data_IF_234387265557
#
_entry.id   IF_234387265557
#
_cell.length_a   1.000
_cell.length_b   1.000
_cell.length_c   1.000
_cell.angle_alpha   90.00
_cell.angle_beta   90.00
_cell.angle_gamma   90.00
#
_symmetry.space_group_name_H-M   'P 1'
#
loop_
_entity.id
_entity.type
_entity.pdbx_description
1 polymer ?
#
# COMPACT_ATOMS: atom_id res chain seq x y z
N UNK A 1 -14.42 -16.09 0.06
CA UNK A 1 -14.35 -14.81 1.20
C UNK A 1 -13.13 -14.23 0.94
N UNK A 2 -13.45 -12.46 0.86
CA UNK A 2 -12.72 -11.97 0.63
C UNK A 2 -11.08 -12.11 1.72
N UNK A 3 -10.18 -12.58 1.68
CA UNK A 3 -9.32 -12.54 2.87
C UNK A 3 -8.49 -11.39 2.72
N UNK A 4 -8.01 -10.54 1.80
CA UNK A 4 -7.15 -9.57 1.57
C UNK A 4 -8.40 -7.86 1.56
N UNK A 5 -7.64 -6.65 2.22
CA UNK A 5 -7.94 -5.43 2.04
C UNK A 5 -6.63 -5.15 1.67
N UNK A 6 -7.05 -4.22 0.61
CA UNK A 6 -6.05 -3.17 0.15
C UNK A 6 -6.76 -1.43 0.67
N UNK A 7 -5.83 -1.42 1.52
CA UNK A 7 -5.50 0.19 2.25
C UNK A 7 -4.97 1.22 0.95
N UNK A 8 -5.85 2.38 0.70
CA UNK A 8 -5.13 2.96 -0.05
C UNK A 8 -5.42 4.14 0.55
N UNK A 9 -4.44 5.09 0.59
CA UNK A 9 -4.57 6.71 1.13
C UNK A 9 -4.36 7.27 -0.14
N UNK A 10 -5.66 7.89 -0.45
CA UNK A 10 -5.49 8.98 -1.71
C UNK A 10 -5.75 10.59 -1.52
N UNK A 11 -4.68 11.06 -1.54
CA UNK A 11 -5.20 13.26 -1.55
C UNK A 11 -4.62 13.38 -2.77
N UNK A 12 -5.77 14.29 -3.77
CA UNK A 12 -5.49 14.89 -4.73
C UNK A 12 -5.44 13.85 -5.45
N UNK A 13 -5.89 12.03 -5.73
CA UNK A 13 -5.58 11.62 -6.71
C UNK A 13 -6.73 11.07 -7.63
N UNK A 14 -7.55 12.13 -7.91
CA UNK A 14 -8.62 12.21 -8.99
C UNK A 14 -8.36 11.56 -10.04
N UNK A 15 -6.95 11.82 -11.05
CA UNK A 15 -6.69 11.56 -12.19
C UNK A 15 -5.91 10.04 -12.33
N UNK A 16 -5.20 9.46 -10.97
CA UNK A 16 -4.50 8.42 -11.02
C UNK A 16 -5.27 7.03 -10.53
N UNK A 17 -6.39 7.51 -9.57
CA UNK A 17 -6.72 6.28 -8.37
C UNK A 17 -7.22 5.71 -9.55
N UNK A 18 -8.70 6.06 -10.60
CA UNK A 18 -9.16 5.81 -11.17
C UNK A 18 -8.55 4.48 -12.38
N UNK A 19 -7.02 5.13 -12.14
CA UNK A 19 -6.56 4.06 -13.65
C UNK A 19 -6.11 2.95 -12.43
N UNK A 20 -5.73 3.45 -11.59
CA UNK A 20 -4.69 2.77 -10.81
C UNK A 20 -6.23 0.99 -9.90
N UNK A 21 -7.16 1.71 -9.73
CA UNK A 21 -8.55 0.98 -9.43
C UNK A 21 -9.39 -0.25 -10.84
N UNK A 22 -8.85 0.76 -12.01
CA UNK A 22 -8.61 -0.43 -12.90
C UNK A 22 -7.72 -1.24 -13.32
N UNK A 23 -7.05 -1.06 -12.70
CA UNK A 23 -5.49 -1.96 -12.87
C UNK A 23 -5.82 -3.54 -11.89
N UNK A 24 -6.04 -2.97 -10.79
CA UNK A 24 -6.40 -3.85 -9.50
C UNK A 24 -7.77 -4.84 -10.15
N UNK A 25 -8.75 -4.25 -11.04
CA UNK A 25 -9.92 -4.82 -11.11
C UNK A 25 -9.32 -6.23 -12.34
N UNK A 26 -8.08 -5.44 -13.12
CA UNK A 26 -7.90 -6.34 -14.40
C UNK A 26 -7.23 -7.52 -13.40
N UNK A 27 -7.01 -7.86 -12.77
CA UNK A 27 -5.98 -9.13 -11.99
C UNK A 27 -7.14 -9.94 -11.27
N UNK A 28 -8.60 -9.87 -11.54
CA UNK A 28 -9.49 -10.74 -11.05
C UNK A 28 -9.08 -11.26 -9.34
N UNK A 29 -8.60 -10.43 -8.93
CA UNK A 29 -8.70 -10.76 -7.59
C UNK A 29 -9.04 -10.23 -6.40
N UNK A 30 -9.87 -11.42 -5.69
CA UNK A 30 -11.14 -11.12 -4.97
C UNK A 30 -10.62 -10.50 -3.15
N UNK A 31 -10.24 -9.43 -3.48
CA UNK A 31 -10.39 -7.85 -2.52
C UNK A 31 -10.72 -7.12 -1.95
N UNK A 32 -10.99 -6.82 -0.67
CA UNK A 32 -11.88 -5.50 -0.54
C UNK A 32 -10.37 -4.09 -0.57
N UNK A 33 -11.15 -3.63 -1.08
CA UNK A 33 -10.46 -1.67 -1.61
C UNK A 33 -11.08 -0.89 -0.57
N UNK A 34 -10.35 -0.03 0.29
CA UNK A 34 -10.63 0.73 1.75
C UNK A 34 -10.12 2.06 0.90
N UNK A 35 -10.53 3.07 0.37
CA UNK A 35 -9.96 4.37 0.05
C UNK A 35 -9.94 5.37 0.63
N UNK A 36 -9.26 5.53 1.67
CA UNK A 36 -9.23 6.49 2.38
C UNK A 36 -8.18 8.19 2.03
N UNK A 37 -10.07 9.29 2.25
CA UNK A 37 -9.64 10.69 2.10
C UNK A 37 -9.57 11.44 2.64
N UNK A 38 -9.30 12.80 2.66
CA UNK A 38 -9.75 13.86 3.18
C UNK A 38 -10.93 14.20 2.87
N UNK A 39 -11.68 14.83 3.68
CA UNK A 39 -13.02 15.25 4.00
C UNK A 39 -12.97 16.57 2.78
N UNK A 40 -11.79 17.36 2.41
CA UNK A 40 -11.76 18.50 1.88
C UNK A 40 -11.33 17.94 0.37
N UNK A 41 -11.18 16.67 0.07
CA UNK A 41 -10.66 16.66 -1.51
C UNK A 41 -11.77 15.99 -2.23
N UNK A 42 -12.94 16.82 -2.30
CA UNK A 42 -14.36 16.51 -3.94
C UNK A 42 -13.81 16.24 -4.67
N UNK A 43 -12.78 16.72 -5.20
CA UNK A 43 -12.56 15.81 -6.32
C UNK A 43 -12.00 14.08 -6.56
N UNK A 44 -11.69 13.77 -5.37
CA UNK A 44 -10.91 12.73 -5.50
C UNK A 44 -11.77 12.06 -4.73
N UNK A 45 -13.12 12.03 -3.89
CA UNK A 45 -14.51 11.85 -3.51
C UNK A 45 -15.53 11.50 -4.49
N UNK A 46 -15.64 12.26 -5.46
CA UNK A 46 -16.28 12.15 -6.95
C UNK A 46 -15.80 11.08 -7.81
N UNK A 47 -14.71 10.78 -8.20
CA UNK A 47 -14.29 9.90 -9.06
C UNK A 47 -14.59 8.24 -8.20
N UNK A 48 -14.77 8.28 -7.01
CA UNK A 48 -15.28 7.31 -6.15
C UNK A 48 -16.97 6.66 -5.91
N UNK A 49 -17.32 7.83 -6.42
CA UNK A 49 -18.54 7.79 -5.89
C UNK A 49 -19.69 6.41 -6.91
N UNK A 50 -19.18 5.77 -7.80
CA UNK A 50 -19.48 4.86 -8.75
C UNK A 50 -18.54 3.69 -8.27
N UNK A 51 -17.30 3.73 -7.74
CA UNK A 51 -16.41 2.43 -7.88
C UNK A 51 -17.22 1.70 -6.47
N UNK A 52 -16.70 0.07 -6.49
CA UNK A 52 -16.53 -0.55 -5.83
C UNK A 52 -15.76 -0.73 -4.44
N UNK A 53 -15.08 0.74 -3.98
CA UNK A 53 -14.58 0.37 -2.65
C UNK A 53 -15.67 1.77 -1.42
N UNK A 54 -14.84 1.08 -0.34
CA UNK A 54 -15.24 1.88 0.90
C UNK A 54 -14.39 3.05 1.03
N UNK A 55 -14.77 3.62 1.16
CA UNK A 55 -14.90 5.25 0.87
C UNK A 55 -14.43 5.55 2.61
N UNK A 56 -13.26 5.74 2.69
CA UNK A 56 -13.21 6.20 4.36
C UNK A 56 -12.98 7.95 4.25
N UNK A 57 -13.47 8.63 5.53
CA UNK A 57 -13.36 9.68 5.73
C UNK A 57 -12.34 10.14 6.47
N UNK A 58 -11.04 10.57 6.05
CA UNK A 58 -10.11 10.72 7.07
C UNK A 58 -10.30 11.71 8.38
N UNK A 59 -9.96 11.29 9.05
CA UNK A 59 -10.50 12.11 10.77
C UNK A 59 -8.98 13.15 10.86
N UNK A 60 -7.88 12.38 11.02
CA UNK A 60 -6.44 12.80 10.88
C UNK A 60 -5.65 13.98 9.94
N UNK A 61 -4.79 14.32 10.06
CA UNK A 61 -3.88 14.64 8.81
C UNK A 61 -2.54 13.52 8.92
N UNK A 62 -2.16 13.84 7.30
CA UNK A 62 -1.29 13.13 6.45
C UNK A 62 -0.87 12.16 6.26
N UNK A 63 0.07 11.31 5.47
CA UNK A 63 -0.14 10.01 4.66
C UNK A 63 -0.34 8.61 5.94
N UNK A 64 0.74 9.06 6.87
CA UNK A 64 1.08 7.69 8.13
C UNK A 64 -0.26 7.99 8.90
N UNK A 65 -1.29 8.86 9.02
CA UNK A 65 -2.70 8.95 9.68
C UNK A 65 -3.76 8.35 8.83
N UNK A 66 -3.55 8.63 8.04
CA UNK A 66 -4.57 7.91 6.49
C UNK A 66 -4.20 6.01 6.79
N UNK A 67 -3.10 5.85 6.66
CA UNK A 67 -2.89 4.31 6.52
C UNK A 67 -3.66 3.67 8.14
N UNK A 68 -2.77 4.37 9.23
CA UNK A 68 -3.49 4.07 10.31
C UNK A 68 -5.06 3.74 10.22
N UNK A 69 -5.80 4.85 10.39
CA UNK A 69 -7.13 4.77 10.16
C UNK A 69 -7.71 3.69 9.13
N UNK A 70 -7.15 3.76 8.02
CA UNK A 70 -7.47 2.25 7.13
C UNK A 70 -7.23 0.87 7.51
N UNK A 71 -5.91 0.72 8.07
CA UNK A 71 -5.68 -0.19 8.49
C UNK A 71 -6.81 -1.05 9.81
N UNK A 72 -6.29 -0.10 10.75
CA UNK A 72 -7.77 -0.42 11.60
C UNK A 72 -9.32 -0.52 11.34
N UNK A 73 -9.63 0.20 10.09
CA UNK A 73 -10.58 -0.17 9.78
C UNK A 73 -10.83 -1.72 8.92
N UNK A 74 -9.92 -2.42 8.72
CA UNK A 74 -9.65 -3.04 8.02
C UNK A 74 -10.15 -4.63 8.90
N UNK A 75 -11.16 -5.52 8.31
CA UNK A 75 -11.60 -6.65 9.04
C UNK A 75 -11.06 -8.21 8.50
N UNK A 76 -10.04 -7.95 7.11
CA UNK A 76 -9.69 -9.14 6.64
C UNK A 76 -8.91 -9.80 7.61
N UNK A 77 -8.26 -10.78 6.71
CA UNK A 77 -7.24 -11.95 7.65
C UNK A 77 -5.80 -11.17 7.43
N UNK A 78 -5.86 -10.60 6.32
CA UNK A 78 -4.64 -9.88 5.30
C UNK A 78 -4.91 -8.05 4.96
N UNK A 79 -4.06 -7.43 5.67
CA UNK A 79 -4.24 -6.28 4.78
C UNK A 79 -2.94 -5.37 4.19
N UNK A 80 -3.07 -5.12 3.08
CA UNK A 80 -1.81 -4.38 2.00
C UNK A 80 -1.89 -3.13 2.24
N UNK A 81 -0.87 -2.20 1.96
CA UNK A 81 -0.66 -1.06 1.97
C UNK A 81 -0.37 -0.57 0.17
N UNK A 82 -1.28 0.26 -0.18
CA UNK A 82 -1.16 0.15 -1.71
C UNK A 82 -1.49 1.93 -2.42
N UNK A 83 -0.61 2.42 -3.02
CA UNK A 83 -0.56 3.58 -3.14
C UNK A 83 -1.95 4.35 -4.33
N UNK A 84 -2.13 5.11 -4.34
CA UNK A 84 -3.16 5.44 -5.24
C UNK A 84 -2.47 6.37 -6.05
N UNK A 85 -1.29 6.96 -6.41
CA UNK A 85 -0.52 7.24 -7.40
C UNK A 85 0.08 6.65 -8.45
N UNK A 86 -0.23 4.95 -8.97
CA UNK A 86 0.36 4.37 -10.07
C UNK A 86 1.72 3.74 -9.17
N UNK A 87 2.70 4.49 -8.56
CA UNK A 87 3.55 3.80 -7.97
C UNK A 87 3.87 2.46 -7.90
N UNK A 88 3.02 1.24 -7.47
CA UNK A 88 2.76 0.47 -6.86
C UNK A 88 2.36 -0.56 -7.96
N UNK A 89 2.96 -1.90 -8.51
CA UNK A 89 2.87 -2.77 -9.28
C UNK A 89 1.79 -3.34 -9.18
N UNK A 90 0.56 -3.96 -9.32
CA UNK A 90 -0.51 -4.68 -8.76
C UNK A 90 -0.64 -5.94 -9.06
N UNK A 91 0.45 -6.53 -10.10
CA UNK A 91 0.71 -7.68 -10.28
C UNK A 91 1.31 -9.13 -9.69
N UNK A 92 2.36 -7.95 -8.40
CA UNK A 92 2.49 -8.51 -7.46
C UNK A 92 1.59 -8.61 -6.24
N UNK A 93 0.32 -8.21 -6.57
CA UNK A 93 -0.53 -9.17 -5.20
C UNK A 93 -0.76 -9.90 -5.11
N UNK A 94 -0.69 -11.15 -5.93
CA UNK A 94 -1.13 -12.53 -5.52
C UNK A 94 0.15 -13.28 -5.31
N UNK A 95 1.42 -12.48 -5.80
CA UNK A 95 2.35 -13.20 -5.13
C UNK A 95 2.81 -12.86 -3.96
N UNK A 96 2.77 -11.90 -2.91
CA UNK A 96 2.35 -11.12 -1.70
C UNK A 96 1.43 -12.11 -0.99
N UNK A 97 0.27 -12.41 -0.89
CA UNK A 97 -0.73 -13.20 -0.59
C UNK A 97 -0.22 -14.57 -0.36
N UNK A 98 0.03 -15.12 -1.51
CA UNK A 98 0.95 -16.41 -1.71
C UNK A 98 2.11 -16.49 -0.59
N UNK A 99 2.54 -15.43 -0.28
CA UNK A 99 3.80 -15.13 0.86
C UNK A 99 3.29 -15.24 2.10
N UNK A 100 2.07 -14.26 2.44
CA UNK A 100 1.65 -14.33 3.97
C UNK A 100 0.80 -15.62 3.92
N UNK A 101 -0.06 -16.76 2.90
CA UNK A 101 -0.60 -17.87 3.16
C UNK A 101 0.56 -18.54 3.45
N UNK A 102 1.76 -18.56 3.17
CA UNK A 102 2.86 -20.02 3.63
C UNK A 102 3.35 -19.14 4.88
N UNK A 103 2.56 -18.69 5.77
CA UNK A 103 3.16 -18.03 7.27
C UNK A 103 4.39 -17.21 7.24
N UNK A 104 4.43 -16.42 6.39
CA UNK A 104 5.34 -14.64 6.41
C UNK A 104 4.09 -13.89 7.47
N UNK A 105 4.37 -13.47 8.31
CA UNK A 105 4.15 -12.27 9.27
C UNK A 105 4.14 -10.80 8.05
N UNK A 106 4.85 -10.69 7.70
CA UNK A 106 5.00 -9.73 6.37
C UNK A 106 5.65 -10.24 5.40
N UNK A 107 4.89 -9.06 3.88
CA UNK A 107 5.80 -9.60 3.08
C UNK A 107 6.37 -7.86 2.77
N UNK A 108 7.40 -7.69 2.43
CA UNK A 108 8.03 -6.29 1.47
C UNK A 108 8.29 -6.33 0.34
N UNK A 109 7.91 -5.51 -0.43
CA UNK A 109 8.02 -4.98 -1.95
C UNK A 109 9.74 -4.53 -1.73
N UNK A 110 10.38 -4.49 -2.57
CA UNK A 110 11.18 -3.57 -3.02
C UNK A 110 11.92 -3.29 -4.26
N UNK A 111 12.49 -1.92 -4.52
CA UNK A 111 12.97 -1.14 -5.26
C UNK A 111 14.31 -2.03 -6.06
N UNK A 112 15.40 -2.25 -5.07
CA UNK A 112 16.51 -2.50 -5.23
C UNK A 112 17.02 -4.13 -5.42
N UNK A 113 15.94 -5.24 -5.87
CA UNK A 113 16.34 -6.59 -6.17
C UNK A 113 15.55 -6.66 -7.07
N UNK A 114 15.89 -7.43 -8.35
CA UNK A 114 15.89 -8.02 -9.70
C UNK A 114 14.33 -9.06 -9.33
N UNK A 115 13.21 -8.45 -10.20
CA UNK A 115 12.96 -7.75 -10.93
C UNK A 115 12.55 -5.96 -10.65
N UNK A 116 12.40 -5.74 -9.62
CA UNK A 116 12.77 -4.67 -8.89
C UNK A 116 13.11 -3.34 -9.43
N UNK A 117 12.84 -2.10 -9.90
CA UNK A 117 13.45 -1.19 -10.63
C UNK A 117 12.79 0.41 -9.85
N UNK A 118 13.64 1.71 -9.74
CA UNK A 118 12.99 2.90 -9.97
C UNK A 118 13.40 3.68 -10.59
N UNK A 119 12.40 4.09 -11.38
CA UNK A 119 12.67 5.21 -12.34
C UNK A 119 12.79 6.78 -11.42
N UNK A 120 12.32 7.05 -10.56
CA UNK A 120 12.31 7.93 -9.56
C UNK A 120 13.44 8.20 -8.88
N UNK A 121 14.26 7.46 -9.09
CA UNK A 121 15.18 7.92 -7.83
C UNK A 121 16.41 7.92 -8.24
N UNK A 122 16.82 9.27 -7.72
CA UNK A 122 17.66 10.20 -7.85
C UNK A 122 19.73 9.61 -6.75
N UNK A 123 20.40 9.95 -7.41
CA UNK A 123 21.47 9.25 -6.65
C UNK A 123 21.93 9.74 -4.85
N UNK A 124 20.79 10.72 -4.77
CA UNK A 124 20.61 11.35 -3.25
C UNK A 124 19.23 10.81 -2.60
N UNK A 125 18.37 9.99 -3.52
CA UNK A 125 17.83 9.21 -2.36
C UNK A 125 17.65 7.58 -2.34
N UNK A 126 18.39 7.11 -3.47
CA UNK A 126 19.34 6.15 -3.24
C UNK A 126 20.03 6.07 -2.13
N UNK A 127 21.16 6.47 -1.81
CA UNK A 127 22.14 6.98 -0.89
C UNK A 127 21.02 7.46 0.86
N UNK A 128 20.77 7.99 0.68
CA UNK A 128 19.71 8.18 1.59
C UNK A 128 18.47 6.72 2.57
N UNK A 129 18.06 5.85 1.37
CA UNK A 129 17.53 5.19 1.25
C UNK A 129 18.54 3.86 1.79
N UNK A 130 19.29 3.68 1.02
CA UNK A 130 20.40 2.95 1.66
C UNK A 130 20.71 2.88 3.22
N UNK A 131 21.18 4.11 3.47
CA UNK A 131 21.66 4.56 5.04
C UNK A 131 20.25 4.19 6.08
N UNK A 132 19.33 4.32 5.67
CA UNK A 132 18.11 4.12 6.53
C UNK A 132 17.47 2.74 6.83
N UNK A 133 18.07 2.36 5.63
CA UNK A 133 17.76 0.44 5.35
C UNK A 133 18.97 -0.11 6.34
N UNK A 134 20.14 0.13 6.45
CA UNK A 134 21.14 0.22 7.37
C UNK A 134 20.46 0.02 8.85
N UNK A 135 20.40 1.10 8.94
CA UNK A 135 19.96 1.59 10.75
C UNK A 135 18.83 0.94 10.52
N UNK A 136 18.21 0.89 9.88
CA UNK A 136 17.15 -0.23 10.23
C UNK A 136 17.39 -1.82 10.81
N UNK A 137 18.06 -2.47 9.86
CA UNK A 137 18.61 -3.59 9.79
C UNK A 137 19.13 -3.60 11.37
N UNK A 138 20.49 -2.69 11.61
CA UNK A 138 21.09 -2.98 12.73
C UNK A 138 20.46 -2.82 14.38
N UNK A 139 19.83 -1.87 14.09
CA UNK A 139 18.53 -1.06 15.09
C UNK A 139 17.34 -1.98 15.48
N UNK A 140 16.78 -2.85 14.28
CA UNK A 140 15.62 -3.72 15.04
C UNK A 140 15.76 -4.98 13.86
N UNK A 141 16.77 -5.44 13.86
CA UNK A 141 17.34 -6.68 13.03
C UNK A 141 16.55 -7.35 11.83
N UNK A 142 16.14 -5.90 11.04
CA UNK A 142 14.86 -6.31 10.17
C UNK A 142 16.19 -7.00 8.85
N UNK A 143 15.32 -7.79 8.12
CA UNK A 143 16.12 -8.27 7.22
C UNK A 143 15.18 -8.45 5.86
N UNK A 144 15.31 -6.76 5.84
CA UNK A 144 14.27 -5.98 4.55
C UNK A 144 15.87 -5.71 3.70
N UNK A 145 15.06 -5.13 2.39
CA UNK A 145 16.27 -4.36 1.63
C UNK A 145 15.92 -3.25 1.01
N UNK A 146 14.78 -2.36 1.55
CA UNK A 146 14.13 -1.35 0.87
C UNK A 146 12.96 -1.06 2.19
N UNK A 147 13.66 0.18 2.74
CA UNK A 147 12.82 0.31 4.56
C UNK A 147 11.55 1.22 3.57
N UNK A 148 12.08 2.25 3.12
CA UNK A 148 11.56 3.33 2.86
C UNK A 148 10.12 2.91 1.62
N UNK A 149 10.25 1.93 1.03
CA UNK A 149 8.78 1.45 0.43
C UNK A 149 7.86 0.74 1.04
N UNK A 150 7.34 1.45 0.46
CA UNK A 150 5.75 1.14 1.80
C UNK A 150 4.76 0.15 1.12
N UNK A 151 5.14 -0.52 0.26
CA UNK A 151 4.29 -1.76 -0.34
C UNK A 151 4.48 -2.87 0.16
N UNK A 152 3.77 -3.04 1.11
CA UNK A 152 3.87 -4.09 2.08
C UNK A 152 2.90 -4.68 2.34
N UNK A 153 2.56 -5.99 2.79
CA UNK A 153 1.12 -6.79 2.67
C UNK A 153 1.38 -7.84 4.02
N UNK A 154 0.72 -7.91 4.78
CA UNK A 154 0.85 -8.63 6.06
C UNK A 154 -0.62 -8.81 6.78
N UNK A 155 -0.29 -9.82 7.83
CA UNK A 155 -1.77 -9.94 8.61
C UNK A 155 -2.30 -8.64 8.95
N UNK A 156 -3.11 -8.64 9.16
CA UNK A 156 -4.40 -6.74 9.10
C UNK A 156 -3.68 -7.18 10.94
N UNK A 157 -4.33 -8.31 11.88
CA UNK A 157 -3.66 -7.93 13.28
C UNK A 157 -2.39 -7.72 13.50
N UNK A 158 -1.33 -7.83 12.89
CA UNK A 158 -0.10 -7.58 13.00
C UNK A 158 0.30 -5.91 12.76
N UNK A 159 -0.82 -5.33 11.73
CA UNK A 159 -0.55 -3.86 11.76
C UNK A 159 -1.37 -3.22 12.60
N UNK A 160 -2.18 -3.49 13.43
CA UNK A 160 -3.38 -3.12 14.52
C UNK A 160 -2.71 -3.70 16.14
#
# INVERSE_FOLDING_TARGET
MNNLTLVIPAKFEATTLPLVLKEIRELNLNCKKIVVVPKYDEETLKVLENSDCEILIQKGEGFGNALIEGLNHSTTEYSCIFNADGSFDPKYLNQMLKRNEDNFEFVFSTRYKKPGGSDDDTFLTFIGNYFFTFLCKVLFRLNISDVLYTYVMGKTTAFQ
#
